data_IF_301273879674
#
_entry.id   IF_301273879674
#
_cell.length_a   1.000
_cell.length_b   1.000
_cell.length_c   1.000
_cell.angle_alpha   90.00
_cell.angle_beta   90.00
_cell.angle_gamma   90.00
#
_symmetry.space_group_name_H-M   'P 1'
#
loop_
_entity.id
_entity.type
_entity.pdbx_description
1 polymer ?
#
# COMPACT_ATOMS: atom_id res chain seq x y z
N UNK A 1 4.79 -2.85 -17.26
CA UNK A 1 3.49 -3.17 -16.45
C UNK A 1 3.64 -4.80 -16.45
N UNK A 2 3.56 -5.51 -17.51
CA UNK A 2 3.78 -6.93 -18.06
C UNK A 2 4.87 -7.65 -16.24
N UNK A 3 6.05 -7.29 -16.97
CA UNK A 3 7.17 -7.72 -16.16
C UNK A 3 7.48 -7.33 -15.12
N UNK A 4 6.70 -5.96 -14.11
CA UNK A 4 6.42 -5.83 -13.27
C UNK A 4 5.40 -6.74 -12.59
N UNK A 5 4.47 -7.21 -12.63
CA UNK A 5 3.34 -8.36 -12.54
C UNK A 5 4.25 -9.39 -12.90
N UNK A 6 4.69 -9.64 -12.93
CA UNK A 6 5.40 -11.21 -12.89
C UNK A 6 6.74 -11.44 -11.58
N UNK A 7 7.15 -10.15 -11.69
CA UNK A 7 8.12 -9.63 -10.67
C UNK A 7 7.33 -9.45 -9.08
N UNK A 8 5.97 -8.99 -8.77
CA UNK A 8 5.10 -9.13 -7.98
C UNK A 8 4.64 -10.14 -7.29
N UNK A 9 3.74 -11.26 -8.48
CA UNK A 9 3.06 -12.52 -8.72
C UNK A 9 3.92 -13.44 -7.48
N UNK A 10 5.83 -13.21 -8.37
CA UNK A 10 6.75 -14.26 -7.67
C UNK A 10 6.93 -13.64 -6.11
N UNK A 11 7.23 -12.67 -5.96
CA UNK A 11 7.55 -12.13 -4.60
C UNK A 11 6.33 -12.58 -3.41
N UNK A 12 5.39 -12.25 -3.90
CA UNK A 12 3.73 -12.71 -3.18
C UNK A 12 3.89 -13.80 -3.36
N UNK A 13 3.74 -14.74 -4.11
CA UNK A 13 3.76 -16.25 -3.93
C UNK A 13 4.90 -16.61 -3.32
N UNK A 14 5.89 -16.58 -3.03
CA UNK A 14 7.17 -17.05 -2.45
C UNK A 14 7.62 -16.65 -1.16
N UNK A 15 7.35 -14.75 -0.76
CA UNK A 15 7.87 -14.35 0.53
C UNK A 15 6.32 -13.60 1.32
N UNK A 16 5.10 -13.73 0.45
CA UNK A 16 4.12 -12.98 1.22
C UNK A 16 4.28 -11.45 0.93
N UNK A 17 5.52 -11.31 0.55
CA UNK A 17 5.70 -9.37 0.63
C UNK A 17 5.50 -9.49 -1.13
N UNK A 18 4.95 -7.96 -1.18
CA UNK A 18 4.94 -7.03 -2.57
C UNK A 18 5.63 -5.61 -2.19
N UNK A 19 6.43 -5.77 -3.20
CA UNK A 19 7.22 -3.97 -3.00
C UNK A 19 5.95 -3.55 -4.22
N UNK A 20 4.71 -2.88 -3.93
CA UNK A 20 4.21 -2.53 -4.35
C UNK A 20 4.32 -1.13 -4.84
N UNK A 21 4.64 -0.25 -3.49
CA UNK A 21 4.79 0.93 -3.25
C UNK A 21 6.03 1.21 -3.72
N UNK A 22 7.31 0.87 -3.79
CA UNK A 22 8.39 0.78 -4.44
C UNK A 22 8.45 0.86 -5.96
N UNK A 23 7.92 0.26 -6.31
CA UNK A 23 7.75 -0.16 -7.61
C UNK A 23 7.01 0.87 -8.55
N UNK A 24 5.98 1.40 -7.87
CA UNK A 24 4.64 2.39 -8.28
C UNK A 24 5.64 3.96 -8.62
N UNK A 25 6.64 4.29 -7.59
CA UNK A 25 7.35 5.22 -7.32
C UNK A 25 8.39 5.09 -8.37
N UNK A 26 8.92 3.92 -8.52
CA UNK A 26 10.10 3.76 -9.49
C UNK A 26 9.84 3.98 -10.78
N UNK A 27 8.56 3.10 -10.95
CA UNK A 27 7.99 4.24 -12.23
C UNK A 27 7.97 5.36 -12.76
N UNK A 28 7.17 5.95 -11.41
CA UNK A 28 6.79 7.31 -12.17
C UNK A 28 8.51 8.45 -12.24
N UNK A 29 9.51 8.00 -11.30
CA UNK A 29 10.63 8.40 -11.95
C UNK A 29 11.09 8.07 -13.21
N UNK A 30 11.68 6.81 -13.89
CA UNK A 30 11.69 6.61 -14.92
C UNK A 30 11.01 7.31 -15.86
N UNK A 31 9.79 7.14 -15.99
CA UNK A 31 8.75 7.68 -16.98
C UNK A 31 9.45 9.37 -16.83
N UNK A 32 9.20 10.07 -15.93
CA UNK A 32 9.71 11.32 -15.75
C UNK A 32 11.27 11.67 -16.18
N UNK A 33 12.28 10.58 -16.37
CA UNK A 33 13.30 10.80 -16.36
C UNK A 33 13.46 10.35 -18.46
N UNK A 34 12.42 9.84 -18.72
CA UNK A 34 12.22 9.14 -20.18
C UNK A 34 11.66 9.92 -21.17
N UNK A 35 10.39 10.61 -20.28
CA UNK A 35 9.36 11.52 -21.16
C UNK A 35 9.89 12.76 -20.81
N UNK A 36 10.69 13.10 -20.42
CA UNK A 36 10.68 14.61 -19.67
C UNK A 36 10.39 15.14 -18.15
N UNK A 37 10.90 16.30 -17.57
CA UNK A 37 10.47 16.48 -16.26
C UNK A 37 8.89 17.31 -16.34
N UNK A 38 8.51 17.81 -17.44
CA UNK A 38 7.42 18.13 -17.97
C UNK A 38 6.17 17.04 -18.14
N UNK A 39 6.25 15.93 -18.30
CA UNK A 39 5.72 15.02 -18.20
C UNK A 39 4.70 14.73 -17.56
N UNK A 40 4.55 15.40 -16.27
CA UNK A 40 4.09 14.83 -14.85
C UNK A 40 2.72 13.99 -14.47
N UNK A 41 1.89 14.59 -15.35
CA UNK A 41 0.45 13.93 -15.03
C UNK A 41 0.72 12.61 -15.70
N UNK A 42 1.36 12.85 -17.38
CA UNK A 42 1.70 11.10 -17.46
C UNK A 42 2.50 10.08 -16.70
N UNK A 43 3.20 10.37 -16.19
CA UNK A 43 3.97 9.61 -15.63
C UNK A 43 3.47 9.30 -14.14
N UNK A 44 2.13 9.45 -13.49
CA UNK A 44 1.48 9.67 -12.36
C UNK A 44 0.30 8.84 -12.84
N UNK A 45 -0.12 8.87 -14.19
CA UNK A 45 -1.26 8.09 -14.60
C UNK A 45 -0.46 6.97 -14.84
N UNK A 46 0.50 6.75 -15.20
CA UNK A 46 1.47 5.61 -15.92
C UNK A 46 1.53 4.30 -14.33
N UNK A 47 1.98 5.44 -13.19
CA UNK A 47 2.26 4.87 -12.36
C UNK A 47 1.79 4.25 -11.59
N UNK A 48 0.44 5.16 -11.61
CA UNK A 48 -1.23 4.53 -11.14
C UNK A 48 -1.86 3.49 -11.43
N UNK A 49 -1.89 3.28 -12.90
CA UNK A 49 -2.40 2.24 -14.30
C UNK A 49 -1.54 0.97 -13.73
N UNK A 50 -0.04 1.02 -13.66
CA UNK A 50 1.18 0.02 -13.40
C UNK A 50 0.47 -0.35 -11.55
N UNK A 51 0.69 0.87 -10.77
CA UNK A 51 -0.04 0.25 -9.50
C UNK A 51 -1.01 -1.00 -9.38
N UNK A 52 -2.18 -0.51 -10.16
CA UNK A 52 -2.94 -1.35 -9.80
C UNK A 52 -3.10 -2.11 -10.46
N UNK A 53 -2.58 -2.58 -11.81
CA UNK A 53 -1.77 -4.09 -12.52
C UNK A 53 -1.49 -4.98 -11.56
N UNK A 54 -0.40 -4.38 -10.92
CA UNK A 54 0.56 -5.47 -10.24
C UNK A 54 -0.07 -5.40 -8.74
N UNK A 55 -0.80 -5.15 -8.31
CA UNK A 55 -1.72 -5.03 -7.42
C UNK A 55 -2.90 -6.51 -7.32
N UNK A 56 -3.38 -6.44 -8.39
CA UNK A 56 -4.38 -7.12 -8.95
C UNK A 56 -3.27 -8.71 -8.59
N UNK A 57 -1.96 -8.24 -9.74
CA UNK A 57 -1.14 -9.59 -9.96
C UNK A 57 -0.91 -9.90 -8.50
N UNK A 58 -0.65 -9.49 -7.29
CA UNK A 58 -0.67 -9.63 -6.24
C UNK A 58 -1.37 -10.28 -5.72
N UNK A 59 -2.74 -9.67 -5.67
CA UNK A 59 -3.96 -10.32 -4.92
C UNK A 59 -4.11 -11.77 -5.52
N UNK A 60 -4.76 -12.20 -7.12
CA UNK A 60 -4.88 -12.83 -7.62
C UNK A 60 -3.92 -14.29 -7.38
N UNK A 61 -2.35 -13.94 -6.94
CA UNK A 61 -1.14 -15.29 -6.51
C UNK A 61 -1.15 -15.47 -4.51
N UNK A 62 -2.05 -14.00 -3.76
CA UNK A 62 -2.51 -14.79 -2.39
C UNK A 62 -3.73 -15.26 -2.84
N UNK A 63 -4.28 -15.18 -3.54
CA UNK A 63 -5.67 -16.36 -3.75
C UNK A 63 -5.85 -17.70 -4.14
N UNK A 64 -4.62 -17.82 -5.34
CA UNK A 64 -4.47 -18.83 -5.71
C UNK A 64 -3.51 -19.55 -4.31
N UNK A 65 -2.88 -18.96 -3.66
CA UNK A 65 -2.14 -19.59 -2.25
C UNK A 65 -3.31 -19.89 -1.55
N UNK A 66 -3.74 -19.40 -0.80
CA UNK A 66 -5.32 -19.63 0.51
C UNK A 66 -6.13 -20.88 -0.42
N UNK A 67 -6.30 -20.23 -2.00
CA UNK A 67 -6.83 -21.46 -2.64
C UNK A 67 -6.65 -22.60 -2.87
N UNK A 68 -5.23 -23.09 -2.81
CA UNK A 68 -4.70 -24.24 -3.05
C UNK A 68 -4.33 -24.68 -1.64
N UNK A 69 -4.73 -24.19 -0.48
CA UNK A 69 -4.11 -24.86 1.01
C UNK A 69 -5.96 -25.40 1.17
N UNK A 70 -7.19 -24.85 0.81
CA UNK A 70 -8.11 -24.90 1.15
C UNK A 70 -9.06 -26.03 0.17
N UNK A 71 -8.50 -26.43 -0.65
CA UNK A 71 -8.76 -27.46 -2.17
C UNK A 71 -9.14 -26.78 -3.12
N UNK A 72 -9.26 -25.62 -2.99
CA UNK A 72 -9.69 -24.62 -4.25
C UNK A 72 -9.48 -25.11 -5.60
N UNK A 73 -10.27 -24.79 -6.90
CA UNK A 73 -10.06 -25.30 -8.63
C UNK A 73 -9.43 -23.71 -8.92
N UNK A 74 -8.27 -23.77 -9.42
CA UNK A 74 -7.76 -22.48 -9.56
C UNK A 74 -8.21 -21.50 -10.54
N UNK A 75 -9.01 -22.29 -11.78
CA UNK A 75 -9.32 -22.10 -13.28
C UNK A 75 -11.02 -21.40 -12.42
N UNK A 76 -11.70 -21.81 -11.57
CA UNK A 76 -12.80 -21.41 -10.81
C UNK A 76 -12.42 -19.89 -10.46
N UNK A 77 -11.65 -19.83 -9.35
CA UNK A 77 -11.10 -19.24 -8.92
C UNK A 77 -10.78 -17.38 -9.91
N UNK A 78 -10.15 -17.75 -10.59
CA UNK A 78 -9.31 -16.86 -11.48
C UNK A 78 -11.04 -16.30 -12.71
N UNK A 79 -11.66 -17.42 -12.70
CA UNK A 79 -13.10 -16.83 -13.87
C UNK A 79 -13.79 -15.81 -12.89
N UNK A 80 -13.94 -16.15 -11.58
CA UNK A 80 -14.40 -15.59 -10.13
C UNK A 80 -14.46 -14.24 -9.82
N UNK A 81 -12.74 -13.81 -9.80
CA UNK A 81 -12.34 -13.16 -9.68
C UNK A 81 -12.29 -11.87 -10.86
N UNK A 82 -11.75 -12.69 -12.10
CA UNK A 82 -12.57 -11.25 -13.24
C UNK A 82 -13.69 -10.99 -13.92
N UNK A 83 -14.64 -11.87 -12.85
CA UNK A 83 -16.25 -11.25 -13.32
C UNK A 83 -16.63 -10.36 -12.17
N UNK A 84 -16.04 -10.44 -10.72
CA UNK A 84 -16.02 -9.08 -9.96
C UNK A 84 -15.35 -8.63 -9.53
N UNK A 85 -13.85 -8.14 -10.60
CA UNK A 85 -13.01 -7.11 -10.24
C UNK A 85 -13.21 -5.72 -10.45
N UNK A 86 -14.29 -5.63 -11.22
CA UNK A 86 -15.37 -4.08 -11.05
C UNK A 86 -15.82 -3.98 -10.39
N UNK A 87 -16.34 -4.42 -9.47
CA UNK A 87 -16.83 -3.85 -8.09
C UNK A 87 -16.06 -3.16 -7.20
N UNK A 88 -14.73 -3.53 -7.12
CA UNK A 88 -13.64 -2.99 -5.98
C UNK A 88 -13.61 -1.53 -6.48
N UNK A 89 -12.75 -1.06 -8.20
CA UNK A 89 -12.67 0.40 -7.99
C UNK A 89 -13.90 0.82 -8.08
N UNK A 90 -15.37 0.68 -8.08
CA UNK A 90 -16.77 1.56 -8.28
C UNK A 90 -16.66 1.69 -6.53
N UNK A 91 -16.53 0.47 -5.90
CA UNK A 91 -16.56 0.99 -4.40
C UNK A 91 -15.71 1.67 -4.19
N UNK A 92 -14.14 1.66 -4.47
CA UNK A 92 -12.97 2.14 -3.90
C UNK A 92 -13.16 4.03 -4.41
N UNK A 93 -13.42 4.39 -5.59
CA UNK A 93 -13.68 5.59 -6.13
C UNK A 93 -15.17 6.24 -5.53
N UNK A 94 -16.46 5.48 -4.99
CA UNK A 94 -17.77 6.69 -4.24
C UNK A 94 -17.24 6.73 -3.27
N UNK A 95 -16.04 5.66 -2.15
CA UNK A 95 -15.62 5.97 -1.09
C UNK A 95 -14.55 7.48 -1.07
N UNK A 96 -13.45 7.52 -1.64
CA UNK A 96 -12.48 8.59 -1.77
C UNK A 96 -13.78 9.75 -2.74
N UNK A 97 -14.51 9.76 -3.21
CA UNK A 97 -15.27 10.63 -3.25
C UNK A 97 -16.01 11.42 -2.32
N UNK A 98 -16.92 10.61 -1.42
CA UNK A 98 -17.49 11.02 -0.35
C UNK A 98 -16.58 11.56 0.68
N UNK A 99 -15.44 11.28 0.93
CA UNK A 99 -14.26 11.43 1.94
C UNK A 99 -13.71 13.05 1.47
N UNK A 100 -13.78 13.09 0.01
CA UNK A 100 -13.15 14.30 -0.38
C UNK A 100 -13.94 15.07 -0.15
N UNK A 101 -15.76 14.99 -0.80
CA UNK A 101 -16.87 16.14 -0.28
C UNK A 101 -17.26 16.39 0.83
N UNK A 102 -16.99 15.13 1.94
CA UNK A 102 -17.00 15.48 3.81
C UNK A 102 -15.44 16.68 3.47
N UNK A 103 -14.61 16.22 3.67
CA UNK A 103 -13.62 17.21 3.83
C UNK A 103 -13.27 18.47 3.38
N UNK A 104 -13.88 18.44 2.20
CA UNK A 104 -14.41 19.88 1.53
C UNK A 104 -15.47 20.66 2.13
N UNK A 105 -16.27 19.94 3.11
CA UNK A 105 -17.56 20.67 3.33
C UNK A 105 -16.90 21.68 4.74
N UNK A 106 -15.86 20.82 5.39
CA UNK A 106 -15.55 21.19 6.74
C UNK A 106 -14.09 21.57 6.91
N UNK A 107 -13.57 21.42 6.07
CA UNK A 107 -12.15 22.02 6.27
C UNK A 107 -12.19 22.61 4.92
N UNK A 108 -12.43 22.62 3.93
CA UNK A 108 -12.24 23.51 2.40
C UNK A 108 -10.91 22.94 1.92
N UNK A 109 -10.60 21.27 1.97
CA UNK A 109 -9.57 20.96 1.53
C UNK A 109 -10.29 19.48 1.10
N UNK A 110 -9.89 19.44 0.15
CA UNK A 110 -10.50 17.89 -0.48
C UNK A 110 -9.31 16.33 0.13
N UNK A 111 -8.24 16.34 0.05
CA UNK A 111 -7.48 15.71 0.92
C UNK A 111 -6.11 15.94 1.29
N UNK A 112 -5.54 15.32 2.46
CA UNK A 112 -3.79 16.51 2.38
C UNK A 112 -4.08 16.95 3.84
N UNK A 113 -2.80 17.37 4.14
CA UNK A 113 -2.18 17.87 5.19
C UNK A 113 -3.34 18.90 5.37
N UNK A 114 -3.86 19.27 6.89
CA UNK A 114 -5.09 19.61 7.34
C UNK A 114 -6.22 18.75 7.71
N UNK A 115 -6.45 17.80 6.90
CA UNK A 115 -7.37 16.72 6.62
C UNK A 115 -6.85 15.59 7.31
N UNK A 116 -8.46 14.71 8.47
CA UNK A 116 -7.27 13.47 8.70
C UNK A 116 -6.74 12.48 7.80
N UNK A 117 -7.70 13.11 6.46
CA UNK A 117 -6.85 12.20 5.74
C UNK A 117 -5.07 12.59 5.08
N UNK A 118 -4.06 12.12 6.15
CA UNK A 118 -2.65 12.72 5.69
C UNK A 118 -2.34 11.53 5.11
N UNK A 119 -1.78 11.88 3.21
CA UNK A 119 -1.01 10.79 2.74
C UNK A 119 0.06 10.78 2.29
N UNK A 120 1.21 10.03 3.75
CA UNK A 120 2.33 10.33 3.49
C UNK A 120 3.07 9.83 1.93
N UNK A 121 2.84 8.56 1.50
CA UNK A 121 3.00 7.84 0.42
C UNK A 121 3.06 8.98 -0.91
N UNK A 122 1.76 9.76 -0.74
CA UNK A 122 2.06 11.05 -1.71
C UNK A 122 2.64 11.97 -2.00
N UNK A 123 2.57 12.67 -0.53
CA UNK A 123 3.86 13.36 -0.28
C UNK A 123 5.45 13.15 -0.72
N UNK A 124 5.86 11.73 0.13
CA UNK A 124 6.87 11.04 -0.82
C UNK A 124 7.06 10.93 -2.24
N UNK A 125 5.99 11.12 -2.91
CA UNK A 125 5.98 11.12 -4.64
C UNK A 125 5.78 12.21 -5.20
N UNK A 126 5.53 13.62 -4.10
CA UNK A 126 5.30 14.66 -4.75
C UNK A 126 6.86 14.99 -4.44
N UNK A 127 7.32 15.01 -3.28
CA UNK A 127 8.92 15.17 -3.26
C UNK A 127 10.00 14.71 -4.77
N UNK A 128 9.69 13.34 -4.75
CA UNK A 128 10.50 12.83 -5.76
C UNK A 128 10.01 13.75 -7.29
N UNK A 129 9.14 13.59 -7.69
CA UNK A 129 8.53 14.73 -8.86
C UNK A 129 9.44 15.85 -8.83
N UNK A 130 8.79 17.07 -7.84
CA UNK A 130 9.48 18.59 -7.49
C UNK A 130 11.28 18.28 -7.62
N UNK A 131 11.44 16.84 -6.99
CA UNK A 131 13.09 17.14 -6.84
C UNK A 131 13.96 16.44 -8.95
N UNK A 132 12.62 15.72 -9.49
CA UNK A 132 13.31 15.39 -10.97
C UNK A 132 12.70 16.73 -11.66
N UNK A 133 11.66 17.88 -11.34
CA UNK A 133 11.58 18.99 -12.07
C UNK A 133 12.58 19.99 -11.77
N UNK A 134 13.14 20.12 -10.72
CA UNK A 134 14.34 21.06 -10.38
C UNK A 134 15.40 20.79 -10.62
N UNK A 135 15.03 19.66 -11.01
CA UNK A 135 16.94 19.21 -11.35
C UNK A 135 18.29 18.79 -10.09
N UNK A 136 17.84 19.22 -8.88
CA UNK A 136 18.56 18.53 -7.71
C UNK A 136 18.38 17.63 -7.32
N UNK A 137 18.01 16.66 -8.11
CA UNK A 137 17.74 15.19 -7.74
C UNK A 137 18.87 14.73 -6.87
N UNK A 138 19.44 13.90 -5.84
CA UNK A 138 20.32 13.58 -5.25
C UNK A 138 20.56 12.47 -5.14
N UNK A 139 20.89 12.15 -6.74
CA UNK A 139 20.92 10.89 -7.59
C UNK A 139 21.99 9.95 -6.74
N UNK A 140 23.05 10.32 -5.89
CA UNK A 140 23.90 9.92 -5.05
C UNK A 140 23.43 9.21 -3.90
N UNK A 141 21.97 9.71 -3.30
CA UNK A 141 21.89 9.23 -1.87
C UNK A 141 20.63 8.12 -2.21
N UNK A 142 19.88 8.86 -3.84
CA UNK A 142 19.28 7.10 -4.40
C UNK A 142 20.11 5.85 -4.40
N UNK A 143 21.35 6.00 -4.94
CA UNK A 143 22.16 5.16 -5.66
C UNK A 143 22.39 4.43 -4.03
N UNK A 144 22.67 4.89 -2.96
CA UNK A 144 23.38 4.65 -1.57
C UNK A 144 22.25 4.06 -0.97
N UNK A 145 20.84 4.77 -1.20
CA UNK A 145 19.54 3.69 -0.83
C UNK A 145 19.65 2.31 -1.29
N UNK A 146 19.64 2.14 -2.74
CA UNK A 146 19.76 1.44 -3.87
C UNK A 146 20.87 0.25 -3.09
N UNK A 147 21.93 0.56 -3.21
CA UNK A 147 22.84 -0.34 -2.72
C UNK A 147 22.87 -0.69 -1.52
N UNK A 148 22.47 -0.21 -0.30
CA UNK A 148 21.48 -0.65 1.47
C UNK A 148 21.01 -1.90 1.19
N UNK A 149 19.32 -1.08 0.21
CA UNK A 149 18.95 -2.09 -0.29
C UNK A 149 18.74 -3.60 -0.64
N UNK A 150 19.96 -3.36 -1.77
CA UNK A 150 20.74 -4.54 -2.51
C UNK A 150 21.48 -5.50 -1.05
N UNK A 151 21.88 -4.84 -0.22
CA UNK A 151 22.69 -5.55 0.24
C UNK A 151 21.97 -6.24 1.83
N UNK A 152 20.72 -5.78 2.17
CA UNK A 152 19.84 -5.51 3.25
C UNK A 152 19.29 -6.93 2.65
N UNK A 153 19.06 -6.93 1.22
CA UNK A 153 18.00 -7.72 0.59
C UNK A 153 18.61 -9.31 0.55
N UNK A 154 20.41 -8.99 0.08
CA UNK A 154 20.95 -10.32 0.16
C UNK A 154 21.24 -10.58 1.73
N UNK A 155 20.82 -10.09 2.81
CA UNK A 155 20.73 -10.74 4.14
C UNK A 155 19.73 -11.87 4.20
N UNK A 156 19.80 -12.35 5.44
CA UNK A 156 19.15 -13.48 5.91
C UNK A 156 17.66 -13.21 6.09
N UNK A 157 17.82 -12.18 6.58
CA UNK A 157 16.18 -11.41 7.13
C UNK A 157 15.50 -11.46 5.67
N UNK A 158 14.68 -12.05 5.35
CA UNK A 158 13.67 -11.36 4.34
C UNK A 158 12.61 -10.06 4.44
N UNK A 159 12.66 -9.04 3.52
CA UNK A 159 11.41 -8.34 3.58
C UNK A 159 12.89 -7.26 4.62
N UNK A 160 13.48 -6.99 5.09
CA UNK A 160 14.34 -5.69 6.19
C UNK A 160 14.35 -4.69 5.23
N UNK A 161 14.72 -4.75 4.50
CA UNK A 161 15.09 -3.42 3.29
C UNK A 161 13.98 -2.93 3.14
N UNK A 162 12.87 -3.28 2.77
CA UNK A 162 11.36 -3.03 2.46
C UNK A 162 11.17 -2.68 3.87
N UNK A 163 11.41 -2.71 5.28
CA UNK A 163 11.01 -2.48 6.59
C UNK A 163 11.24 -1.01 6.93
N UNK A 164 13.22 -0.91 6.64
CA UNK A 164 13.66 0.10 6.27
C UNK A 164 13.33 1.03 5.78
N UNK A 165 12.87 0.96 4.57
CA UNK A 165 12.07 2.12 3.27
C UNK A 165 11.05 2.66 3.69
N UNK A 166 10.15 1.73 4.30
CA UNK A 166 9.33 2.75 4.67
C UNK A 166 9.20 3.39 5.85
N UNK A 167 10.03 3.11 6.76
CA UNK A 167 10.18 3.65 7.93
C UNK A 167 10.88 4.85 7.72
N UNK A 168 11.43 5.42 6.30
CA UNK A 168 11.67 6.43 6.57
C UNK A 168 11.46 7.41 5.75
N UNK A 169 10.07 7.44 5.48
CA UNK A 169 8.83 8.11 4.61
C UNK A 169 7.32 8.43 5.85
N UNK A 170 7.43 6.88 6.67
CA UNK A 170 6.31 7.07 7.48
C UNK A 170 6.79 7.90 8.89
N UNK A 171 5.48 8.56 9.31
CA UNK A 171 5.39 9.80 10.25
C UNK A 171 5.91 8.99 11.70
N UNK A 172 6.71 8.98 12.67
CA UNK A 172 6.97 8.41 13.92
C UNK A 172 5.36 7.49 14.63
N UNK A 173 4.69 8.53 14.43
CA UNK A 173 3.80 8.26 15.47
C UNK A 173 2.81 6.60 14.97
N UNK A 174 2.84 6.47 13.60
CA UNK A 174 2.82 5.49 12.94
C UNK A 174 3.39 3.74 13.15
N UNK A 175 4.82 4.00 13.15
CA UNK A 175 5.92 3.15 13.58
C UNK A 175 6.52 2.80 14.91
N UNK A 176 5.69 3.88 15.85
CA UNK A 176 5.94 3.45 17.37
C UNK A 176 4.74 2.90 17.53
N UNK A 177 3.43 3.17 17.17
CA UNK A 177 1.97 2.14 17.25
C UNK A 177 2.36 0.80 16.79
N UNK A 178 2.94 0.47 15.58
CA UNK A 178 3.46 -0.44 14.98
C UNK A 178 3.81 -1.55 15.27
N UNK A 179 5.52 -0.77 15.93
CA UNK A 179 6.16 -1.36 17.25
C UNK A 179 5.40 -1.64 18.47
N UNK A 180 4.86 -0.75 19.18
CA UNK A 180 4.12 -1.42 20.50
C UNK A 180 3.14 -2.58 20.16
N UNK A 181 2.22 -2.34 19.41
CA UNK A 181 1.31 -3.90 18.48
C UNK A 181 1.87 -4.73 18.51
N UNK A 182 3.28 -5.11 18.16
CA UNK A 182 4.21 -5.98 18.10
C UNK A 182 4.75 -6.39 19.36
N UNK A 183 5.06 -5.60 20.28
CA UNK A 183 5.09 -5.52 21.53
C UNK A 183 4.23 -6.43 22.56
N UNK A 184 2.82 -6.00 22.40
CA UNK A 184 1.67 -6.64 22.84
C UNK A 184 1.83 -7.93 22.11
N UNK A 185 1.80 -8.44 21.00
CA UNK A 185 1.28 -9.78 20.12
C UNK A 185 2.94 -10.64 21.18
N UNK A 186 4.09 -10.07 20.92
CA UNK A 186 5.30 -10.99 21.18
C UNK A 186 4.96 -11.18 22.76
N UNK A 187 4.37 -10.44 23.55
CA UNK A 187 3.75 -10.85 24.93
C UNK A 187 2.76 -12.09 25.28
N UNK A 188 1.34 -11.85 24.27
CA UNK A 188 0.77 -12.45 24.47
C UNK A 188 0.87 -13.72 24.03
N UNK A 189 1.68 -14.07 23.27
CA UNK A 189 2.24 -15.30 22.26
C UNK A 189 2.73 -15.62 23.37
N UNK A 190 3.86 -15.28 23.98
CA UNK A 190 4.31 -15.88 25.58
C UNK A 190 3.76 -16.28 26.70
N UNK A 191 2.18 -15.70 26.80
CA UNK A 191 1.17 -15.69 27.93
C UNK A 191 0.45 -17.12 27.13
N UNK A 192 -0.27 -17.38 26.16
CA UNK A 192 -1.35 -17.76 26.26
C UNK A 192 -1.31 -18.74 25.01
N UNK A 193 0.04 -18.45 24.54
CA UNK A 193 1.12 -19.28 22.97
C UNK A 193 0.53 -19.08 21.49
N UNK A 194 1.30 -19.31 20.93
CA UNK A 194 1.58 -18.99 19.38
C UNK A 194 0.15 -19.08 18.65
N UNK A 195 -0.61 -20.33 18.94
CA UNK A 195 -2.14 -20.98 18.34
C UNK A 195 -3.28 -20.06 19.21
N UNK A 196 -3.00 -19.46 19.79
CA UNK A 196 -3.97 -18.28 20.42
C UNK A 196 -4.40 -17.05 19.84
N UNK A 197 -2.99 -16.51 19.50
CA UNK A 197 -2.83 -15.33 18.87
C UNK A 197 -3.23 -15.41 17.54
N UNK A 198 -2.63 -16.49 16.73
CA UNK A 198 -2.86 -16.94 15.53
C UNK A 198 -4.87 -16.73 15.26
N UNK A 199 -5.29 -17.91 15.98
CA UNK A 199 -6.50 -18.12 15.94
C UNK A 199 -7.35 -16.80 16.09
N UNK A 200 -7.20 -16.17 17.44
CA UNK A 200 -8.44 -15.48 17.97
C UNK A 200 -7.58 -14.30 18.22
N UNK A 201 -6.10 -13.89 18.22
CA UNK A 201 -5.78 -12.17 18.25
C UNK A 201 -5.75 -11.71 17.24
N UNK A 202 -5.03 -12.21 16.13
CA UNK A 202 -5.29 -11.70 14.84
C UNK A 202 -6.76 -11.28 14.20
N UNK A 203 -7.79 -12.01 14.41
CA UNK A 203 -9.02 -12.02 13.77
C UNK A 203 -9.81 -10.73 14.96
N UNK A 204 -9.36 -10.87 15.98
CA UNK A 204 -9.89 -9.81 16.75
C UNK A 204 -9.13 -8.34 16.18
N UNK A 205 -8.05 -8.27 16.52
CA UNK A 205 -7.30 -6.99 15.92
C UNK A 205 -7.87 -6.79 14.72
N UNK A 206 -8.12 -7.29 12.96
CA UNK A 206 -8.42 -7.35 12.15
C UNK A 206 -10.09 -6.25 12.16
N UNK A 207 -10.84 -6.93 13.03
CA UNK A 207 -12.37 -6.76 13.10
C UNK A 207 -12.15 -5.48 13.97
N UNK A 208 -11.59 -4.73 14.95
CA UNK A 208 -10.97 -3.68 15.24
C UNK A 208 -10.55 -2.60 14.08
N UNK A 209 -9.90 -2.91 13.11
CA UNK A 209 -9.57 -2.34 12.27
C UNK A 209 -10.61 -2.02 11.33
N UNK A 210 -11.74 -3.17 10.51
CA UNK A 210 -12.22 -3.04 10.10
C UNK A 210 -13.56 -2.24 10.51
N UNK A 211 -13.58 -2.48 11.45
CA UNK A 211 -14.96 -1.51 12.38
C UNK A 211 -14.81 -0.31 12.48
N UNK A 212 -13.60 0.72 12.85
CA UNK A 212 -12.96 1.53 12.38
C UNK A 212 -13.33 2.23 11.00
N UNK A 213 -12.82 1.61 10.14
CA UNK A 213 -12.94 2.25 9.20
C UNK A 213 -14.73 1.92 8.15
N UNK A 214 -15.54 1.38 9.05
CA UNK A 214 -16.75 1.01 9.08
C UNK A 214 -17.52 2.29 9.40
N UNK A 215 -17.10 2.40 10.89
CA UNK A 215 -17.95 3.68 11.25
C UNK A 215 -17.36 4.79 11.06
N UNK A 216 -16.02 4.83 10.75
CA UNK A 216 -15.56 6.81 9.95
C UNK A 216 -16.38 6.62 8.86
N UNK A 217 -16.88 5.84 7.40
CA UNK A 217 -17.86 5.80 6.33
C UNK A 217 -19.57 6.69 6.71
N UNK A 218 -19.41 5.34 8.14
CA UNK A 218 -20.80 6.09 8.20
C UNK A 218 -21.35 7.59 8.58
N UNK A 219 -20.01 7.98 9.40
CA UNK A 219 -19.96 9.12 10.01
C UNK A 219 -19.63 10.56 9.38
N UNK A 220 -18.65 9.79 7.95
CA UNK A 220 -18.73 10.69 6.74
C UNK A 220 -19.98 10.92 5.68
N UNK A 221 -21.25 9.57 5.62
CA UNK A 221 -22.23 9.75 5.18
C UNK A 221 -23.16 10.83 5.77
N UNK A 222 -23.46 10.62 7.44
CA UNK A 222 -23.85 11.05 8.14
C UNK A 222 -23.34 12.87 8.12
N UNK A 223 -22.34 13.07 7.64
CA UNK A 223 -21.79 14.31 7.70
C UNK A 223 -22.52 15.46 6.80
N UNK A 224 -22.48 14.06 5.56
CA UNK A 224 -22.53 14.92 4.27
C UNK A 224 -23.94 15.14 3.85
N UNK A 225 -24.97 14.38 5.01
CA UNK A 225 -26.27 14.90 4.56
C UNK A 225 -26.67 15.32 5.46
N UNK A 226 -26.38 15.47 6.68
CA UNK A 226 -26.55 16.77 7.75
C UNK A 226 -26.56 17.70 7.74
N UNK A 227 -25.39 18.35 6.89
CA UNK A 227 -25.06 19.63 6.02
C UNK A 227 -25.64 19.87 4.72
#
# INVERSE_FOLDING_TARGET
IWFAGIIIAQCTGMTDWSPISGMALLTVVLVLLLAGSGAVVGAVLIGAALCVAITLAADMMGDMKTGYLVGAIPKRQQLVELSVVWIGPIICMLTIWLIAQTNMKTVGIAMGPGTETTAPQAQALQAVITGVQGGEMPYALYGFGALLGALLGLGSFSGLGVLIGLSMYLPFIYIATYGVGCLIQMFVAKIKGQTWAEDWGVPFCAGLIVGESILALLINIYVLVAS
#
